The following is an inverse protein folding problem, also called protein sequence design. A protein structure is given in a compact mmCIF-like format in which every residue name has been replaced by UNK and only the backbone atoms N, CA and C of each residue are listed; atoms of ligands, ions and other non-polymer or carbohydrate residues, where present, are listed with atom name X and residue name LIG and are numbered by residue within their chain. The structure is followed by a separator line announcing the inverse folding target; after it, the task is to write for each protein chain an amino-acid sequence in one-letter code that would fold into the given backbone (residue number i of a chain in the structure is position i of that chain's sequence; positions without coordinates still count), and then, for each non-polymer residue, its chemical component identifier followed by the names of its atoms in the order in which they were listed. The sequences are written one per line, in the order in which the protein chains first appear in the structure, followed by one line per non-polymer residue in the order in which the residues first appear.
data_IF_395365592606
#
_entry.id   IF_395365592606
#
_cell.length_a   1.000
_cell.length_b   1.000
_cell.length_c   1.000
_cell.angle_alpha   90.00
_cell.angle_beta   90.00
_cell.angle_gamma   90.00
#
_symmetry.space_group_name_H-M   'P 1'
#
loop_
_entity.id
_entity.type
_entity.pdbx_description
1 polymer ?
#
# COMPACT_ATOMS: atom_id res chain seq x y z
N UNK A 1 13.19 20.92 -12.23
CA UNK A 1 12.49 20.23 -13.43
C UNK A 1 12.61 18.83 -12.69
N UNK A 2 11.37 17.97 -12.10
CA UNK A 2 11.70 17.21 -11.85
C UNK A 2 11.36 16.15 -12.72
N UNK A 3 12.19 14.65 -13.64
CA UNK A 3 11.40 14.30 -14.85
C UNK A 3 10.24 13.09 -14.38
N UNK A 4 9.24 13.43 -14.92
CA UNK A 4 8.08 12.78 -14.99
C UNK A 4 8.32 11.24 -14.44
N UNK A 5 7.31 10.76 -13.73
CA UNK A 5 7.76 9.15 -13.35
C UNK A 5 6.91 8.26 -14.24
N UNK A 6 6.23 8.87 -14.95
CA UNK A 6 5.53 7.46 -16.04
C UNK A 6 5.84 8.37 -17.17
N UNK A 7 6.67 7.49 -18.34
CA UNK A 7 6.94 7.77 -19.69
C UNK A 7 6.07 8.57 -20.41
N UNK A 8 6.02 8.86 -21.76
CA UNK A 8 4.42 9.71 -22.49
C UNK A 8 3.58 9.34 -22.24
N UNK A 9 2.34 9.39 -22.39
CA UNK A 9 1.31 8.33 -22.06
C UNK A 9 0.95 7.70 -23.47
N UNK A 10 1.22 6.61 -24.08
CA UNK A 10 0.60 5.78 -25.15
C UNK A 10 -0.40 6.58 -25.57
N UNK A 11 -0.11 7.11 -27.16
CA UNK A 11 -1.42 7.69 -27.63
C UNK A 11 -2.43 6.59 -27.37
N UNK A 12 -3.75 7.31 -27.15
CA UNK A 12 -4.94 6.72 -26.96
C UNK A 12 -5.44 5.95 -28.58
N UNK A 13 -4.90 5.35 -29.03
CA UNK A 13 -5.05 4.64 -30.41
C UNK A 13 -6.60 3.58 -30.31
N UNK A 14 -7.82 3.82 -30.80
CA UNK A 14 -8.77 2.87 -30.60
C UNK A 14 -8.72 1.66 -31.79
N UNK A 15 -8.74 0.55 -30.69
CA UNK A 15 -8.38 -0.84 -31.36
C UNK A 15 -7.06 -0.94 -31.07
N UNK A 16 -6.02 -0.55 -30.57
CA UNK A 16 -4.54 -0.88 -29.91
C UNK A 16 -4.91 -2.40 -29.31
N UNK A 17 -4.39 -3.32 -29.40
CA UNK A 17 -4.11 -4.81 -28.90
C UNK A 17 -2.76 -4.84 -27.93
N UNK A 18 -3.06 -4.95 -26.64
CA UNK A 18 -1.85 -4.85 -25.89
C UNK A 18 -2.16 -6.43 -25.15
N UNK A 19 -0.91 -7.41 -25.09
CA UNK A 19 -0.61 -7.70 -24.06
C UNK A 19 -0.36 -7.76 -23.06
N UNK A 20 -1.38 -8.06 -22.20
CA UNK A 20 -1.07 -8.08 -20.65
C UNK A 20 -1.47 -9.41 -19.71
N UNK A 21 -0.51 -9.52 -18.56
CA UNK A 21 -0.56 -10.33 -17.71
C UNK A 21 -1.85 -10.20 -17.31
N UNK A 22 -1.86 -11.94 -16.48
CA UNK A 22 -3.08 -11.81 -15.92
C UNK A 22 -3.50 -11.13 -14.74
N UNK A 23 -4.75 -10.52 -14.42
CA UNK A 23 -4.51 -9.95 -13.24
C UNK A 23 -4.40 -10.62 -11.68
N UNK A 24 -3.43 -9.84 -10.78
CA UNK A 24 -3.80 -10.54 -9.64
C UNK A 24 -4.02 -9.37 -9.15
N UNK A 25 -4.01 -9.91 -7.33
CA UNK A 25 -5.39 -9.27 -6.73
C UNK A 25 -4.45 -9.94 -5.61
N UNK A 26 -4.13 -8.73 -5.31
CA UNK A 26 -3.33 -9.21 -3.76
C UNK A 26 -4.04 -8.12 -2.33
N UNK A 27 -4.88 -7.47 -2.78
CA UNK A 27 -5.79 -6.98 -1.93
C UNK A 27 -7.12 -7.83 -1.68
N UNK A 28 -7.30 -9.41 -1.46
CA UNK A 28 -8.36 -10.30 -1.54
C UNK A 28 -9.07 -9.53 -0.44
N UNK A 29 -10.78 -9.63 -0.90
CA UNK A 29 -11.23 -9.42 0.30
C UNK A 29 -11.51 -11.14 0.97
N UNK A 30 -11.91 -11.14 2.35
CA UNK A 30 -12.14 -12.40 3.06
C UNK A 30 -13.39 -13.12 3.08
N UNK A 31 -13.62 -14.01 2.97
CA UNK A 31 -14.94 -14.91 2.74
C UNK A 31 -15.86 -15.78 3.76
N UNK A 32 -14.92 -15.57 5.16
CA UNK A 32 -15.07 -16.16 6.05
C UNK A 32 -16.65 -15.96 6.83
N UNK A 33 -16.98 -14.27 6.34
CA UNK A 33 -18.53 -14.21 6.97
C UNK A 33 -18.54 -13.22 7.98
N UNK A 34 -16.80 -12.98 8.81
CA UNK A 34 -16.66 -12.14 9.50
C UNK A 34 -17.06 -10.57 9.31
N UNK A 35 -17.38 -9.65 10.19
CA UNK A 35 -17.31 -7.69 9.46
C UNK A 35 -16.47 -7.14 8.62
N UNK A 36 -16.87 -6.48 8.15
CA UNK A 36 -15.66 -6.27 7.40
C UNK A 36 -15.50 -4.19 7.54
N UNK A 37 -14.43 -3.69 8.43
CA UNK A 37 -14.59 -2.38 8.12
C UNK A 37 -13.19 -1.57 6.87
N UNK A 38 -13.77 -0.84 6.05
CA UNK A 38 -13.38 -0.31 5.18
C UNK A 38 -12.61 0.94 5.64
N UNK A 39 -11.70 1.03 4.81
CA UNK A 39 -11.55 2.50 5.06
C UNK A 39 -10.50 2.76 4.20
N UNK A 40 -10.97 4.29 3.21
CA UNK A 40 -10.77 4.94 2.24
C UNK A 40 -10.23 6.10 2.80
N UNK A 41 -8.59 6.55 1.86
CA UNK A 41 -8.36 8.18 1.67
C UNK A 41 -8.28 8.42 0.14
N UNK A 42 -8.94 9.57 0.16
CA UNK A 42 -8.56 9.93 -1.40
C UNK A 42 -8.76 9.18 -2.52
N UNK A 43 -7.80 8.99 -3.43
CA UNK A 43 -7.86 7.89 -4.39
C UNK A 43 -7.61 6.62 -4.17
N UNK A 44 -7.30 6.10 -3.15
CA UNK A 44 -7.75 5.01 -2.24
C UNK A 44 -9.48 4.07 -2.15
N UNK A 45 -10.24 5.32 -2.45
CA UNK A 45 -11.76 4.60 -1.94
C UNK A 45 -11.84 3.77 -3.90
N UNK A 46 -11.08 4.21 -4.99
CA UNK A 46 -11.14 2.97 -6.12
C UNK A 46 -10.68 1.91 -5.65
N UNK A 47 -9.72 1.39 -4.42
CA UNK A 47 -9.67 -0.39 -4.25
C UNK A 47 -10.39 -0.63 -3.42
N UNK A 48 -11.42 0.14 -2.69
CA UNK A 48 -12.45 0.06 -1.27
C UNK A 48 -13.81 0.10 -2.16
N UNK A 49 -13.76 0.73 -3.52
CA UNK A 49 -15.33 0.60 -3.62
C UNK A 49 -15.82 -1.28 -4.32
N UNK A 50 -14.68 -1.77 -4.88
CA UNK A 50 -15.52 -3.07 -5.57
C UNK A 50 -15.55 -4.03 -4.02
N UNK A 51 -14.95 -3.44 -3.02
CA UNK A 51 -15.01 -4.24 -1.84
C UNK A 51 -16.32 -3.97 -1.15
N UNK A 52 -16.91 -3.04 -1.15
CA UNK A 52 -17.99 -2.39 -0.82
C UNK A 52 -19.05 -2.95 -1.46
N UNK A 53 -19.15 -3.11 -2.89
CA UNK A 53 -20.36 -3.90 -3.43
C UNK A 53 -20.10 -5.27 -3.51
N UNK A 54 -18.95 -5.85 -3.32
CA UNK A 54 -19.17 -7.48 -3.33
C UNK A 54 -19.69 -7.90 -1.87
N UNK A 55 -19.08 -6.69 -0.85
CA UNK A 55 -20.01 -7.31 0.76
C UNK A 55 -21.32 -6.82 0.13
N UNK A 56 -21.86 -6.03 -0.05
CA UNK A 56 -23.29 -5.91 -0.36
C UNK A 56 -23.92 -6.97 -1.00
N UNK A 57 -23.44 -7.54 -2.21
CA UNK A 57 -24.15 -8.50 -2.71
C UNK A 57 -24.09 -9.31 -1.68
N UNK A 58 -23.04 -9.92 -1.11
CA UNK A 58 -23.17 -11.15 -1.06
C UNK A 58 -24.10 -11.58 0.90
N UNK A 59 -24.66 -10.01 1.13
CA UNK A 59 -25.07 -9.69 2.41
C UNK A 59 -24.46 -9.63 3.36
N UNK A 60 -23.16 -9.73 3.65
CA UNK A 60 -22.20 -9.08 4.49
C UNK A 60 -22.36 -8.21 5.54
N UNK A 61 -22.01 -7.92 6.50
CA UNK A 61 -22.02 -6.63 7.32
C UNK A 61 -20.55 -6.30 7.29
N UNK A 62 -20.41 -4.58 6.57
CA UNK A 62 -19.39 -3.87 6.43
C UNK A 62 -20.02 -2.54 6.94
N UNK A 63 -19.06 -1.51 6.88
CA UNK A 63 -18.84 -0.24 7.52
C UNK A 63 -17.86 0.62 6.64
N UNK A 64 -18.38 1.62 6.08
CA UNK A 64 -16.92 2.16 5.23
C UNK A 64 -16.69 3.55 6.02
N UNK A 65 -15.68 3.78 5.84
CA UNK A 65 -14.96 5.37 6.94
C UNK A 65 -14.13 5.67 5.35
N UNK A 66 -14.66 7.28 4.86
CA UNK A 66 -13.89 7.33 3.67
C UNK A 66 -13.71 8.89 3.71
N UNK A 67 -12.27 9.46 4.10
CA UNK A 67 -11.61 10.49 4.02
C UNK A 67 -11.85 11.17 2.78
N UNK A 68 -11.90 12.39 2.46
CA UNK A 68 -11.98 13.16 1.17
C UNK A 68 -11.79 14.63 1.76
N UNK A 69 -10.50 15.40 0.92
CA UNK A 69 -10.55 16.49 0.94
C UNK A 69 -12.01 17.55 0.95
N UNK A 70 -12.72 17.31 -0.06
CA UNK A 70 -14.17 17.59 0.37
C UNK A 70 -15.41 16.72 -0.18
N UNK A 71 -16.52 17.12 0.39
CA UNK A 71 -17.65 16.50 -0.59
C UNK A 71 -17.76 16.31 -1.71
N UNK A 72 -17.13 17.17 -2.32
CA UNK A 72 -17.49 17.29 -3.81
C UNK A 72 -16.08 16.61 -4.59
N UNK A 73 -15.08 16.82 -4.10
CA UNK A 73 -14.07 15.63 -4.16
C UNK A 73 -14.11 14.35 -4.16
N UNK A 74 -15.16 14.13 -3.16
CA UNK A 74 -14.86 12.09 -2.72
C UNK A 74 -15.78 11.58 -4.26
N UNK A 75 -15.06 10.95 -4.81
CA UNK A 75 -15.52 10.60 -5.78
C UNK A 75 -16.17 8.84 -5.71
N UNK A 76 -17.17 8.67 -6.45
CA UNK A 76 -18.07 7.53 -5.68
C UNK A 76 -19.01 7.69 -4.79
N UNK A 77 -19.27 8.89 -4.37
CA UNK A 77 -20.05 9.20 -2.98
C UNK A 77 -21.54 8.81 -3.28
N UNK A 78 -22.14 9.43 -4.64
CA UNK A 78 -23.30 8.55 -4.51
C UNK A 78 -23.48 7.28 -4.82
N UNK A 79 -22.50 6.41 -5.39
CA UNK A 79 -22.67 4.86 -5.43
C UNK A 79 -22.80 4.41 -3.91
N UNK A 80 -21.81 5.07 -3.65
CA UNK A 80 -21.24 4.21 -2.67
C UNK A 80 -22.68 4.50 -1.31
N UNK A 81 -23.18 5.86 -1.37
CA UNK A 81 -24.64 6.03 -0.24
C UNK A 81 -25.28 5.30 -0.70
N UNK A 82 -25.49 4.74 -1.87
CA UNK A 82 -26.94 4.16 -2.35
C UNK A 82 -26.69 2.59 -1.55
N UNK A 83 -24.96 1.89 -1.94
CA UNK A 83 -24.87 0.71 -1.34
C UNK A 83 -25.14 0.43 0.03
N UNK A 84 -23.99 1.32 0.58
CA UNK A 84 -24.08 1.02 1.75
C UNK A 84 -25.10 2.09 3.07
N UNK A 85 -26.08 3.10 2.00
CA UNK A 85 -26.72 4.00 3.03
C UNK A 85 -26.08 4.70 4.35
N UNK A 86 -26.52 4.01 5.54
CA UNK A 86 -26.34 4.25 7.08
C UNK A 86 -24.66 3.76 7.44
N UNK A 87 -24.34 3.21 6.61
CA UNK A 87 -22.87 2.01 6.78
C UNK A 87 -21.90 3.35 6.11
N UNK A 88 -22.32 4.23 5.19
CA UNK A 88 -21.40 5.26 4.68
C UNK A 88 -20.70 6.30 5.92
N UNK A 89 -19.69 6.37 6.21
CA UNK A 89 -19.27 7.72 7.41
C UNK A 89 -18.02 8.63 6.25
N UNK A 90 -18.23 9.38 5.70
CA UNK A 90 -17.85 10.65 5.18
C UNK A 90 -17.10 11.20 5.88
N UNK A 91 -16.24 11.54 6.11
CA UNK A 91 -15.18 12.85 6.38
C UNK A 91 -14.75 13.72 5.49
N UNK A 92 -15.27 14.74 5.61
CA UNK A 92 -14.22 16.03 4.44
C UNK A 92 -13.54 17.32 5.14
N UNK A 93 -12.13 17.12 4.70
CA UNK A 93 -11.56 17.98 5.97
C UNK A 93 -11.73 19.51 5.74
N UNK A 94 -12.09 19.78 4.06
CA UNK A 94 -13.05 21.39 4.42
C UNK A 94 -13.92 21.82 4.66
N UNK A 95 -14.83 20.37 5.88
CA UNK A 95 -15.87 20.86 6.53
C UNK A 95 -15.67 20.66 8.11
N UNK A 96 -14.55 20.24 8.27
CA UNK A 96 -13.99 20.26 9.58
C UNK A 96 -14.30 19.04 10.01
N UNK A 97 -14.69 17.68 9.26
CA UNK A 97 -14.88 16.87 9.49
C UNK A 97 -13.60 15.64 9.29
N UNK A 98 -13.47 15.49 10.53
CA UNK A 98 -11.88 14.73 10.55
C UNK A 98 -12.34 13.04 10.81
N UNK A 99 -11.95 12.03 10.57
CA UNK A 99 -11.92 10.68 10.77
C UNK A 99 -10.93 11.01 12.05
N UNK A 100 -12.03 10.37 13.18
CA UNK A 100 -10.63 9.37 14.02
C UNK A 100 -11.00 8.32 14.26
N UNK A 101 -9.75 7.86 13.83
CA UNK A 101 -8.72 6.92 13.84
C UNK A 101 -9.05 5.79 15.22
N UNK A 102 -8.40 6.56 16.58
CA UNK A 102 -8.83 5.41 17.44
C UNK A 102 -9.96 5.16 17.71
N UNK A 103 -10.86 5.68 17.45
CA UNK A 103 -12.51 5.70 18.04
C UNK A 103 -12.87 4.55 16.43
N UNK A 104 -12.84 4.87 15.42
CA UNK A 104 -13.22 4.15 14.08
C UNK A 104 -12.69 2.02 14.56
N UNK A 105 -11.41 2.28 15.04
CA UNK A 105 -10.66 0.82 15.19
C UNK A 105 -11.63 0.32 16.49
N UNK A 106 -11.44 1.29 17.32
CA UNK A 106 -12.10 1.07 18.71
C UNK A 106 -13.62 0.41 19.06
N UNK A 107 -14.07 0.66 18.13
CA UNK A 107 -15.87 0.87 18.00
C UNK A 107 -16.06 -0.22 16.64
N UNK A 108 -14.85 -1.29 16.51
CA UNK A 108 -15.46 -1.82 15.43
C UNK A 108 -15.53 -3.19 15.81
N UNK A 109 -16.33 -4.50 15.35
CA UNK A 109 -16.94 -5.69 15.96
C UNK A 109 -14.91 -6.51 16.58
N UNK A 110 -14.90 -7.32 17.68
CA UNK A 110 -13.86 -7.74 17.92
C UNK A 110 -13.78 -8.69 16.97
N UNK A 111 -14.01 -9.06 15.89
CA UNK A 111 -13.25 -10.32 15.06
C UNK A 111 -13.64 -9.65 13.52
N UNK A 112 -13.93 -8.33 13.32
CA UNK A 112 -13.83 -7.28 12.21
C UNK A 112 -12.55 -7.22 11.53
N UNK A 113 -12.34 -7.51 10.11
CA UNK A 113 -11.03 -7.53 9.26
C UNK A 113 -11.44 -6.17 8.74
N UNK A 114 -10.03 -5.46 8.71
CA UNK A 114 -10.20 -4.22 8.37
C UNK A 114 -9.19 -4.15 6.71
N UNK A 115 -9.69 -3.19 6.40
CA UNK A 115 -9.33 -3.07 4.30
C UNK A 115 -8.88 -1.30 4.43
N UNK A 116 -8.03 -1.18 4.44
CA UNK A 116 -6.87 0.14 4.35
C UNK A 116 -6.32 0.41 3.21
N UNK A 117 -6.91 1.15 2.26
CA UNK A 117 -6.20 1.95 0.72
C UNK A 117 -6.82 3.86 0.99
N UNK A 118 -5.40 4.32 1.30
CA UNK A 118 -5.17 5.53 1.04
C UNK A 118 -3.59 6.37 1.43
N UNK A 119 -3.66 7.68 1.64
CA UNK A 119 -1.96 8.25 1.85
C UNK A 119 -1.72 7.44 2.85
N UNK A 120 -0.56 7.36 3.00
CA UNK A 120 0.46 6.58 3.96
C UNK A 120 0.24 6.93 5.44
N UNK A 121 0.13 8.63 5.58
CA UNK A 121 -0.36 8.73 7.29
C UNK A 121 -1.81 7.66 7.74
N UNK A 122 -2.98 8.02 6.95
CA UNK A 122 -4.03 7.42 6.69
C UNK A 122 -3.61 5.71 7.53
N UNK A 123 -2.98 4.86 6.30
CA UNK A 123 -2.62 3.47 6.63
C UNK A 123 -1.77 3.63 8.01
N UNK A 124 -1.08 4.47 8.18
CA UNK A 124 0.06 4.09 9.16
C UNK A 124 -0.63 4.66 10.70
N UNK A 125 -1.09 5.54 10.71
CA UNK A 125 -2.36 6.01 11.75
C UNK A 125 -3.41 4.56 12.09
N UNK A 126 -3.79 3.62 10.99
CA UNK A 126 -4.70 2.78 11.09
C UNK A 126 -4.16 1.55 11.85
N UNK A 127 -2.66 1.03 11.25
CA UNK A 127 -1.88 0.49 11.50
C UNK A 127 -1.55 0.08 12.95
N UNK A 128 -0.91 1.62 13.45
CA UNK A 128 -0.87 1.90 15.01
C UNK A 128 -2.07 2.00 16.06
N UNK A 129 -2.73 2.08 15.28
CA UNK A 129 -3.61 2.14 16.05
C UNK A 129 -3.98 0.80 16.89
N UNK A 130 -4.45 -0.05 15.79
CA UNK A 130 -4.31 -1.34 15.84
C UNK A 130 -3.60 -2.33 16.20
N UNK A 131 -1.92 -1.45 16.20
CA UNK A 131 -1.73 -2.05 17.56
C UNK A 131 -1.25 -2.02 19.12
N UNK A 132 -1.78 -0.79 19.20
CA UNK A 132 -2.14 -0.45 20.23
C UNK A 132 -3.09 -0.94 21.27
N UNK A 133 -4.63 -1.32 20.31
CA UNK A 133 -5.58 -2.29 20.84
C UNK A 133 -5.32 -3.98 20.82
N UNK A 134 -4.09 -4.14 20.47
CA UNK A 134 -3.54 -5.63 20.39
C UNK A 134 -4.57 -6.27 19.46
N UNK A 135 -4.82 -6.00 18.29
CA UNK A 135 -5.15 -6.25 16.82
C UNK A 135 -4.72 -6.99 16.67
N UNK A 136 -5.01 -8.15 16.08
CA UNK A 136 -3.83 -9.07 14.98
C UNK A 136 -3.55 -8.61 13.52
N UNK A 137 -2.25 -8.95 13.35
CA UNK A 137 -1.87 -8.21 12.74
C UNK A 137 -2.35 -8.66 10.92
N UNK A 138 -2.68 -10.06 10.86
CA UNK A 138 -3.78 -10.35 10.01
C UNK A 138 -4.99 -10.11 9.65
N UNK A 139 -5.56 -9.64 10.31
CA UNK A 139 -7.02 -8.76 10.60
C UNK A 139 -6.77 -7.40 9.65
N UNK A 140 -5.47 -7.21 9.45
CA UNK A 140 -5.24 -5.44 8.95
C UNK A 140 -4.18 -5.66 7.52
N UNK A 141 -5.48 -5.32 6.47
CA UNK A 141 -4.93 -5.60 5.14
C UNK A 141 -5.24 -4.16 4.43
N UNK A 142 -3.71 -4.12 3.93
CA UNK A 142 -3.34 -2.54 3.48
C UNK A 142 -3.17 -2.86 2.24
N UNK A 143 -4.07 -1.97 1.69
CA UNK A 143 -2.94 -1.23 0.07
C UNK A 143 -2.51 -0.30 0.03
N UNK A 144 -1.43 -0.17 -0.68
CA UNK A 144 -0.65 1.27 -1.05
C UNK A 144 -0.45 1.57 -2.36
N UNK A 145 -0.41 2.64 -2.74
CA UNK A 145 -0.31 2.51 -4.33
C UNK A 145 0.80 3.21 -4.89
N UNK A 146 1.65 3.89 -3.09
CA UNK A 146 2.89 4.46 -3.59
C UNK A 146 3.99 4.04 -2.85
N UNK A 147 4.95 4.14 -2.84
CA UNK A 147 6.40 3.81 -1.97
C UNK A 147 5.87 5.33 -1.49
N UNK A 148 5.87 4.66 0.19
CA UNK A 148 6.44 5.99 1.19
C UNK A 148 7.90 6.48 1.74
N UNK A 149 8.41 7.10 1.32
CA UNK A 149 9.63 7.30 1.86
C UNK A 149 9.68 7.77 3.24
N UNK A 150 10.31 7.74 4.59
CA UNK A 150 10.24 8.19 5.65
C UNK A 150 10.65 9.79 5.11
N UNK A 151 10.49 10.88 6.10
CA UNK A 151 10.84 11.98 5.88
C UNK A 151 12.31 12.32 6.69
N UNK A 152 12.64 11.55 7.44
CA UNK A 152 13.92 11.34 8.16
C UNK A 152 15.12 10.13 7.91
N UNK A 153 14.59 9.99 6.43
CA UNK A 153 15.62 8.82 5.56
C UNK A 153 16.42 9.73 5.38
N UNK A 154 17.46 8.48 5.51
CA UNK A 154 18.99 9.06 5.34
C UNK A 154 19.34 8.11 3.98
N UNK A 155 20.22 8.98 3.23
CA UNK A 155 20.69 8.13 2.39
C UNK A 155 21.72 6.91 2.61
N UNK A 156 21.71 6.15 1.71
CA UNK A 156 22.34 4.51 2.11
C UNK A 156 23.37 4.14 0.65
N UNK A 157 24.28 3.09 1.13
CA UNK A 157 25.09 2.45 0.12
C UNK A 157 23.93 0.84 0.16
N UNK A 158 24.01 0.62 -1.17
CA UNK A 158 23.49 -0.67 -1.62
C UNK A 158 24.92 -0.70 -2.30
N UNK A 159 25.14 -2.04 -2.05
CA UNK A 159 25.87 -2.92 -3.25
C UNK A 159 24.90 -4.40 -3.80
N UNK A 160 25.26 -4.18 -5.30
CA UNK A 160 24.15 -5.05 -5.99
C UNK A 160 25.62 -6.15 -6.42
N UNK A 161 25.13 -7.31 -6.06
CA UNK A 161 25.79 -8.07 -5.95
C UNK A 161 26.52 -8.87 -7.41
N UNK A 162 25.01 -9.45 -8.01
CA UNK A 162 25.13 -10.14 -9.00
C UNK A 162 25.65 -8.65 -10.92
N UNK A 163 25.06 -7.67 -10.15
CA UNK A 163 25.48 -6.39 -10.94
C UNK A 163 26.94 -6.04 -10.88
N UNK A 164 27.29 -6.56 -9.76
CA UNK A 164 28.65 -5.39 -9.54
C UNK A 164 28.43 -4.30 -9.06
N UNK A 165 27.50 -4.06 -8.99
CA UNK A 165 27.18 -2.21 -8.67
C UNK A 165 27.32 -1.85 -7.20
N UNK A 166 27.60 -0.40 -7.29
CA UNK A 166 27.41 0.23 -5.28
C UNK A 166 26.43 1.53 -6.03
N UNK A 167 25.67 1.53 -5.48
CA UNK A 167 24.82 2.48 -5.34
C UNK A 167 24.43 3.55 -4.54
N UNK A 168 24.81 4.69 -4.48
CA UNK A 168 24.30 5.95 -3.45
C UNK A 168 23.00 6.49 -3.69
N UNK A 169 22.29 5.72 -2.80
CA UNK A 169 20.62 5.79 -2.69
C UNK A 169 20.64 7.17 -2.02
N UNK A 170 19.47 8.45 -2.23
CA UNK A 170 19.73 9.06 -1.68
C UNK A 170 18.50 9.06 -0.92
N UNK A 171 18.01 9.94 -0.20
CA UNK A 171 17.18 10.10 1.19
C UNK A 171 15.73 10.05 0.50
N UNK A 172 15.32 10.66 -0.15
CA UNK A 172 13.94 10.79 -1.40
C UNK A 172 13.68 9.43 -2.08
N UNK A 173 14.39 8.47 -2.08
CA UNK A 173 15.04 7.43 -3.43
C UNK A 173 14.34 5.97 -2.83
N UNK A 174 13.53 5.46 -3.89
CA UNK A 174 13.77 4.13 -3.52
C UNK A 174 15.25 2.80 -4.26
N UNK A 175 15.47 2.07 -3.00
CA UNK A 175 16.75 1.23 -3.73
C UNK A 175 15.95 0.77 -4.81
N UNK A 176 14.92 0.25 -5.34
CA UNK A 176 14.50 0.00 -6.71
C UNK A 176 15.08 1.23 -7.49
N UNK A 177 14.48 2.12 -7.34
CA UNK A 177 14.45 3.20 -8.25
C UNK A 177 16.23 3.45 -8.56
N UNK A 178 17.11 4.13 -7.85
CA UNK A 178 18.23 3.75 -7.76
C UNK A 178 18.63 2.59 -8.59
N UNK A 179 18.40 1.26 -8.23
CA UNK A 179 18.91 0.26 -9.92
C UNK A 179 18.15 0.01 -10.66
N UNK A 180 17.27 0.72 -11.41
CA UNK A 180 16.86 1.02 -12.41
C UNK A 180 17.29 1.54 -13.25
N UNK A 181 17.64 3.27 -12.40
CA UNK A 181 18.00 4.46 -12.88
C UNK A 181 19.85 3.81 -13.21
N UNK A 182 20.40 3.08 -12.81
CA UNK A 182 21.73 2.83 -12.91
C UNK A 182 21.67 1.17 -13.87
N UNK A 183 20.32 1.66 -14.40
CA UNK A 183 20.46 0.20 -15.96
C UNK A 183 20.38 -1.09 -15.44
N UNK A 184 20.35 -1.67 -14.24
CA UNK A 184 20.09 -3.04 -13.73
C UNK A 184 18.71 -3.32 -13.91
N UNK A 185 18.38 -4.63 -14.40
CA UNK A 185 17.17 -5.07 -14.61
C UNK A 185 16.50 -5.81 -13.17
N UNK A 186 15.61 -4.70 -12.65
CA UNK A 186 15.04 -5.30 -11.00
C UNK A 186 13.85 -5.29 -11.62
N UNK A 187 13.16 -7.00 -10.98
CA UNK A 187 12.19 -7.12 -11.22
C UNK A 187 11.06 -6.31 -10.67
N UNK A 188 10.22 -5.86 -11.00
CA UNK A 188 9.05 -4.98 -10.40
C UNK A 188 7.82 -4.79 -11.02
N UNK A 189 6.67 -4.29 -10.38
CA UNK A 189 5.54 -4.37 -10.80
C UNK A 189 4.98 -2.99 -9.55
N UNK A 190 4.19 -3.37 -8.59
CA UNK A 190 3.24 -2.29 -7.78
C UNK A 190 4.27 -1.38 -6.94
N UNK A 191 5.91 -1.50 -6.98
CA UNK A 191 6.20 -0.75 -6.45
C UNK A 191 5.79 0.21 -5.09
N UNK A 192 5.01 -0.71 -4.52
CA UNK A 192 4.19 -0.29 -3.09
C UNK A 192 4.58 -1.33 -2.09
N UNK A 193 5.13 -2.48 -2.39
CA UNK A 193 5.43 -3.17 -1.28
C UNK A 193 4.27 -4.32 -1.38
N UNK A 194 3.59 -4.58 -1.96
CA UNK A 194 2.34 -5.29 -1.88
C UNK A 194 1.84 -6.83 -2.77
N UNK A 195 3.30 -6.59 -3.65
CA UNK A 195 3.11 -7.71 -4.47
C UNK A 195 4.28 -8.78 -4.40
N UNK A 196 5.03 -8.46 -3.68
CA UNK A 196 6.23 -9.13 -3.57
C UNK A 196 7.65 -9.32 -4.93
N UNK A 197 7.04 -8.76 -6.32
CA UNK A 197 7.70 -9.26 -7.44
C UNK A 197 9.41 -8.74 -7.70
N UNK A 198 9.11 -7.49 -6.59
CA UNK A 198 10.73 -6.65 -6.57
C UNK A 198 11.49 -8.13 -5.33
N UNK A 199 10.65 -8.71 -4.25
CA UNK A 199 11.80 -9.19 -3.19
C UNK A 199 13.14 -9.82 -4.09
N UNK A 200 14.29 -9.58 -3.16
CA UNK A 200 15.32 -9.50 -3.31
C UNK A 200 16.34 -10.62 -2.17
N UNK A 201 16.80 -11.10 -2.06
CA UNK A 201 17.78 -11.55 -0.74
C UNK A 201 18.73 -10.24 -0.46
N UNK A 202 18.68 -10.22 1.14
CA UNK A 202 19.59 -9.20 1.46
C UNK A 202 21.20 -10.92 1.81
N UNK A 203 22.14 -9.82 1.32
CA UNK A 203 23.12 -10.52 1.40
C UNK A 203 24.01 -10.25 3.05
N UNK A 204 24.39 -8.99 2.82
CA UNK A 204 24.73 -8.19 3.90
C UNK A 204 24.20 -6.86 4.62
N UNK A 205 24.37 -6.88 5.92
CA UNK A 205 23.16 -5.68 6.11
C UNK A 205 21.90 -5.87 7.14
N UNK A 206 21.18 -4.90 7.52
CA UNK A 206 19.66 -5.11 8.06
C UNK A 206 18.87 -4.04 7.68
N UNK A 207 18.12 -4.92 6.67
CA UNK A 207 16.67 -4.45 5.95
C UNK A 207 15.72 -3.56 7.16
N UNK A 208 15.29 -2.54 6.81
CA UNK A 208 14.32 -1.68 7.46
C UNK A 208 12.94 -1.82 6.51
N UNK A 209 12.30 -3.41 6.95
CA UNK A 209 11.20 -3.40 6.71
C UNK A 209 9.76 -2.53 6.24
N UNK A 210 9.62 -2.48 5.39
CA UNK A 210 7.97 -1.42 5.14
C UNK A 210 6.61 -1.65 4.48
N UNK A 211 7.36 -3.23 3.69
CA UNK A 211 6.24 -4.30 3.37
C UNK A 211 5.47 -4.30 3.44
N UNK A 212 4.34 -4.73 3.08
CA UNK A 212 3.02 -5.38 4.11
C UNK A 212 2.99 -6.81 3.48
N UNK A 213 3.88 -7.66 2.63
CA UNK A 213 3.60 -9.04 1.78
C UNK A 213 4.35 -9.92 2.22
N UNK A 214 6.15 -9.47 2.75
CA UNK A 214 6.78 -10.44 3.34
C UNK A 214 6.16 -11.67 4.87
N UNK A 215 6.48 -12.39 5.09
CA UNK A 215 5.70 -12.99 6.22
C UNK A 215 7.42 -12.85 6.88
N UNK A 216 7.46 -13.24 8.34
CA UNK A 216 8.27 -12.81 9.21
C UNK A 216 9.25 -14.32 8.86
N UNK A 217 8.80 -15.77 8.14
CA UNK A 217 9.72 -16.59 7.64
C UNK A 217 10.74 -16.05 6.64
N UNK A 218 10.03 -15.48 5.11
CA UNK A 218 10.52 -14.82 4.66
C UNK A 218 11.68 -13.63 4.77
N UNK A 219 11.12 -12.51 5.78
CA UNK A 219 12.47 -11.87 6.09
C UNK A 219 13.78 -12.51 6.78
N UNK A 220 13.02 -13.50 7.97
CA UNK A 220 14.20 -13.80 9.06
C UNK A 220 14.80 -14.84 7.95
N UNK A 221 14.37 -15.83 7.89
CA UNK A 221 15.15 -16.95 7.13
C UNK A 221 15.55 -17.27 5.70
N UNK A 222 14.51 -16.70 4.57
CA UNK A 222 14.93 -16.34 3.67
C UNK A 222 15.54 -14.98 3.44
N UNK A 223 16.16 -14.21 4.21
CA UNK A 223 16.32 -12.46 4.23
C UNK A 223 16.17 -11.82 3.20
N UNK A 224 14.75 -12.21 3.01
CA UNK A 224 13.89 -11.18 1.67
C UNK A 224 13.64 -9.95 1.83
N UNK A 225 13.87 -8.77 1.17
CA UNK A 225 13.12 -7.80 1.13
C UNK A 225 12.68 -6.96 0.11
N UNK A 226 11.66 -6.24 0.05
CA UNK A 226 11.41 -5.22 -0.93
C UNK A 226 11.81 -4.17 -1.43
N UNK A 227 13.04 -3.85 -2.38
CA UNK A 227 13.97 -2.94 -2.48
C UNK A 227 12.68 -1.33 -2.65
N UNK A 228 12.00 -1.59 -3.53
CA UNK A 228 10.94 -0.55 -3.65
C UNK A 228 10.11 0.30 -2.81
N UNK A 229 10.22 -0.22 -1.58
CA UNK A 229 9.50 0.38 -0.25
C UNK A 229 11.08 0.39 0.64
N UNK A 230 11.16 -0.95 1.39
CA UNK A 230 12.52 -1.01 2.66
C UNK A 230 13.47 -0.65 2.02
N UNK A 231 14.07 -0.52 3.13
CA UNK A 231 15.40 0.45 3.04
C UNK A 231 16.53 -0.39 3.99
N UNK A 232 17.63 0.47 4.30
CA UNK A 232 18.73 0.08 5.50
C UNK A 232 18.46 0.57 6.86
N UNK A 233 18.47 -0.06 7.97
CA UNK A 233 18.49 0.25 9.56
C UNK A 233 19.58 1.36 9.85
N UNK A 234 20.77 0.64 9.03
CA UNK A 234 21.88 1.20 8.79
C UNK A 234 22.26 1.74 8.12
N UNK A 235 23.71 1.89 7.22
CA UNK A 235 23.92 2.98 6.56
C UNK A 235 24.63 2.17 5.18
N UNK A 236 24.53 0.68 4.88
CA UNK A 236 25.03 -0.01 3.88
C UNK A 236 24.26 -1.07 3.59
N UNK A 237 23.05 -2.23 2.66
CA UNK A 237 23.26 -2.74 2.51
C UNK A 237 23.71 -3.98 1.17
N UNK A 238 24.10 -4.86 1.00
CA UNK A 238 24.27 -6.03 0.18
C UNK A 238 22.97 -6.79 -0.49
N UNK A 239 23.18 -6.38 -1.22
CA UNK A 239 21.83 -7.28 -2.14
C UNK A 239 22.26 -7.91 -2.94
N UNK A 240 21.57 -9.31 -3.46
CA UNK A 240 21.60 -10.63 -4.56
C UNK A 240 20.96 -9.84 -5.87
N UNK A 241 21.56 -8.96 -6.29
CA UNK A 241 20.76 -8.14 -7.37
C UNK A 241 21.55 -8.11 -8.32
#
# INVERSE_FOLDING_TARGET
MLPEPFGEPLPAVLGLRLRCGLPQNDFALHDDGRPAVLIAGGIGITAIKAMAHALKARGATAQLHYAARSRQEAAFREDLARVLGSQLNLYAAAEDTRMDIDRVVSAAPSDAVFYVCGPHRLVDAVVAAAARLEIDADRIRVERFAASIAPDAKPIEVELRRSGRTLQVASDQTILDAALAAGVDAPNSCRAGNCKTCAVRVLDGEPDHRDSVLSPAERDEHRLMCPCISRAKGERLVLDL
#
